data_IF_832174746152
#
_entry.id   IF_832174746152
#
_cell.length_a   1.000
_cell.length_b   1.000
_cell.length_c   1.000
_cell.angle_alpha   90.00
_cell.angle_beta   90.00
_cell.angle_gamma   90.00
#
_symmetry.space_group_name_H-M   'P 1'
#
loop_
_entity.id
_entity.type
_entity.pdbx_description
1 polymer ?
#
# COMPACT_ATOMS: atom_id res chain seq x y z
N UNK A 1 -13.72 22.04 40.11
CA UNK A 1 -14.07 21.20 41.43
C UNK A 1 -14.10 19.49 40.14
N UNK A 2 -13.76 18.95 41.31
CA UNK A 2 -14.06 17.57 41.50
C UNK A 2 -14.95 16.38 41.29
N UNK A 3 -14.52 15.03 41.33
CA UNK A 3 -13.64 14.39 41.86
C UNK A 3 -14.09 12.68 41.48
N UNK A 4 -12.86 11.71 41.56
CA UNK A 4 -13.04 11.05 41.53
C UNK A 4 -13.72 9.74 40.58
N UNK A 5 -12.82 8.70 40.19
CA UNK A 5 -12.60 7.41 41.19
C UNK A 5 -12.09 5.89 40.30
N UNK A 6 -11.14 5.55 41.04
CA UNK A 6 -10.37 3.87 41.01
C UNK A 6 -11.33 2.78 40.62
N UNK A 7 -11.02 1.74 40.00
CA UNK A 7 -11.07 0.56 40.27
C UNK A 7 -10.08 -0.14 39.95
N UNK A 8 -10.14 -1.43 40.68
CA UNK A 8 -8.91 -2.39 40.76
C UNK A 8 -9.81 -4.14 41.11
N UNK A 9 -8.70 -4.77 40.49
CA UNK A 9 -8.90 -5.77 40.93
C UNK A 9 -10.23 -6.59 39.98
N UNK A 10 -9.87 -8.44 39.60
CA UNK A 10 -8.89 -9.23 40.22
C UNK A 10 -8.76 -10.43 39.03
N UNK A 11 -7.59 -11.37 39.52
CA UNK A 11 -7.87 -12.33 38.67
C UNK A 11 -8.44 -13.85 39.42
N UNK A 12 -8.63 -14.38 38.62
CA UNK A 12 -8.87 -16.20 38.97
C UNK A 12 -8.40 -17.02 37.70
N UNK A 13 -7.86 -18.37 38.14
CA UNK A 13 -7.73 -19.80 37.50
C UNK A 13 -8.59 -20.56 37.28
N UNK A 14 -9.06 -21.23 35.94
CA UNK A 14 -9.41 -22.69 36.07
C UNK A 14 -8.69 -23.34 34.99
N UNK A 15 -7.96 -24.24 34.98
CA UNK A 15 -7.17 -25.25 34.59
C UNK A 15 -8.31 -26.31 34.06
N UNK A 16 -8.45 -26.61 33.25
CA UNK A 16 -9.23 -28.27 33.38
C UNK A 16 -9.02 -29.04 32.08
N UNK A 17 -9.12 -30.47 32.47
CA UNK A 17 -7.97 -31.71 31.59
C UNK A 17 -8.27 -32.50 30.38
N UNK A 18 -7.32 -33.31 30.28
CA UNK A 18 -7.22 -34.38 28.90
C UNK A 18 -8.28 -35.72 29.12
N UNK A 19 -8.53 -35.39 27.52
CA UNK A 19 -9.47 -37.04 27.31
C UNK A 19 -9.11 -37.48 25.69
N UNK A 20 -8.01 -38.38 25.92
CA UNK A 20 -7.79 -38.98 24.34
C UNK A 20 -9.03 -40.03 24.56
N UNK A 21 -9.53 -40.13 22.88
CA UNK A 21 -9.72 -41.64 22.19
C UNK A 21 -9.23 -41.99 20.81
N UNK A 22 -9.39 -42.91 20.79
CA UNK A 22 -8.73 -43.55 19.18
C UNK A 22 -9.41 -43.70 18.04
N UNK A 23 -8.80 -43.42 16.99
CA UNK A 23 -9.14 -44.27 15.28
C UNK A 23 -10.46 -44.05 15.50
N UNK A 24 -9.84 -44.12 13.77
CA UNK A 24 -10.88 -44.55 12.34
C UNK A 24 -10.15 -44.56 11.23
N UNK A 25 -8.89 -45.10 10.99
CA UNK A 25 -8.48 -44.92 9.40
C UNK A 25 -10.13 -45.26 8.40
N UNK A 26 -9.75 -44.00 7.52
CA UNK A 26 -10.19 -44.56 5.54
C UNK A 26 -9.09 -44.01 4.86
N UNK A 27 -8.47 -44.82 4.22
CA UNK A 27 -7.38 -44.14 3.02
C UNK A 27 -8.79 -44.26 2.17
N UNK A 28 -8.66 -43.02 1.19
CA UNK A 28 -9.16 -42.71 0.66
C UNK A 28 -8.24 -41.76 -0.70
N UNK A 29 -8.20 -42.81 -1.73
CA UNK A 29 -7.23 -43.14 -2.60
C UNK A 29 -7.37 -41.32 -3.75
N UNK A 30 -5.89 -40.94 -3.52
CA UNK A 30 -5.60 -39.96 -4.44
C UNK A 30 -5.35 -40.44 -5.91
N UNK A 31 -6.52 -39.28 -6.45
CA UNK A 31 -6.59 -39.20 -7.82
C UNK A 31 -6.37 -37.38 -8.11
N UNK A 32 -5.35 -37.02 -7.93
CA UNK A 32 -5.37 -36.17 -8.85
C UNK A 32 -5.04 -35.64 -10.12
N UNK A 33 -5.34 -35.21 -11.20
CA UNK A 33 -4.54 -34.23 -11.57
C UNK A 33 -6.01 -33.30 -12.58
N UNK A 34 -5.66 -31.92 -12.67
CA UNK A 34 -5.73 -31.17 -13.92
C UNK A 34 -7.06 -29.86 -14.08
N UNK A 35 -7.93 -30.45 -13.24
CA UNK A 35 -9.40 -29.22 -13.09
C UNK A 35 -9.24 -28.52 -11.74
N UNK A 36 -8.25 -28.69 -10.94
CA UNK A 36 -8.24 -27.64 -9.84
C UNK A 36 -7.41 -26.63 -9.32
N UNK A 37 -6.62 -26.17 -10.62
CA UNK A 37 -5.57 -24.92 -10.74
C UNK A 37 -6.42 -23.74 -10.98
N UNK A 38 -7.11 -23.30 -11.81
CA UNK A 38 -7.98 -22.25 -12.37
C UNK A 38 -8.98 -21.71 -11.08
N UNK A 39 -9.65 -23.01 -10.49
CA UNK A 39 -10.30 -22.05 -8.91
C UNK A 39 -9.75 -21.65 -7.79
N UNK A 40 -8.42 -22.27 -7.86
CA UNK A 40 -7.95 -22.02 -6.31
C UNK A 40 -6.96 -20.28 -6.68
N UNK A 41 -6.81 -20.36 -7.54
CA UNK A 41 -6.26 -19.04 -8.33
C UNK A 41 -7.12 -17.85 -8.07
N UNK A 42 -8.36 -17.90 -8.41
CA UNK A 42 -9.39 -16.96 -8.32
C UNK A 42 -9.77 -16.81 -7.10
N UNK A 43 -9.91 -18.29 -5.88
CA UNK A 43 -10.25 -17.61 -4.91
C UNK A 43 -8.83 -16.61 -3.81
N UNK A 44 -7.76 -17.49 -4.26
CA UNK A 44 -7.04 -16.19 -3.57
C UNK A 44 -6.69 -14.78 -3.94
N UNK A 45 -6.80 -14.78 -5.19
CA UNK A 45 -6.92 -13.45 -5.86
C UNK A 45 -8.12 -12.37 -5.31
N UNK A 46 -9.30 -13.17 -4.87
CA UNK A 46 -10.41 -12.29 -4.16
C UNK A 46 -10.18 -11.75 -3.32
N UNK A 47 -8.98 -12.63 -2.31
CA UNK A 47 -8.82 -11.28 -0.77
C UNK A 47 -7.99 -10.14 -1.13
N UNK A 48 -7.21 -10.17 -2.93
CA UNK A 48 -6.17 -8.84 -2.78
C UNK A 48 -7.54 -7.94 -3.55
N UNK A 49 -8.65 -8.46 -3.92
CA UNK A 49 -9.60 -6.95 -4.56
C UNK A 49 -10.94 -6.73 -3.14
N UNK A 50 -10.75 -7.32 -2.46
CA UNK A 50 -12.22 -7.10 -1.40
C UNK A 50 -11.01 -6.06 -0.23
N UNK A 51 -11.67 -5.61 0.83
CA UNK A 51 -11.16 -4.73 2.07
C UNK A 51 -11.35 -5.84 2.79
N UNK A 52 -10.30 -5.90 3.61
CA UNK A 52 -10.05 -6.93 4.47
C UNK A 52 -9.78 -6.39 6.05
N UNK A 53 -9.16 -5.32 5.91
CA UNK A 53 -8.48 -4.61 7.16
C UNK A 53 -9.22 -4.84 8.52
N UNK A 54 -10.64 -4.28 8.36
CA UNK A 54 -11.76 -4.34 9.22
C UNK A 54 -13.06 -4.33 8.83
N UNK A 55 -14.24 -4.06 9.69
CA UNK A 55 -15.79 -3.76 9.57
C UNK A 55 -16.19 -2.40 9.76
N UNK A 56 -16.97 -1.82 8.92
CA UNK A 56 -17.89 -1.19 9.74
C UNK A 56 -18.91 -1.14 10.43
N UNK A 57 -19.46 -0.35 11.26
CA UNK A 57 -20.63 -0.12 12.14
C UNK A 57 -22.12 -0.21 11.49
N UNK A 58 -22.08 0.86 10.61
CA UNK A 58 -23.15 0.68 9.33
C UNK A 58 -22.33 0.59 8.21
N UNK A 59 -23.19 0.41 7.02
CA UNK A 59 -23.59 0.50 5.61
C UNK A 59 -22.03 -0.05 5.29
N UNK A 60 -21.86 -1.55 5.72
CA UNK A 60 -21.34 -2.41 5.47
C UNK A 60 -20.79 -2.72 4.12
N UNK A 61 -21.62 -3.29 3.47
CA UNK A 61 -21.51 -3.65 2.08
C UNK A 61 -20.96 -2.23 1.12
N UNK A 62 -21.77 -0.99 1.51
CA UNK A 62 -21.37 -0.18 0.23
C UNK A 62 -20.06 0.73 0.83
N UNK A 63 -19.67 0.15 1.88
CA UNK A 63 -18.03 0.87 2.23
C UNK A 63 -17.44 -0.34 1.77
N UNK A 64 -17.70 -1.66 1.40
CA UNK A 64 -16.71 -2.53 1.31
C UNK A 64 -16.72 -2.65 -0.61
N UNK A 65 -17.84 -2.44 -0.90
CA UNK A 65 -18.01 -1.97 -2.49
C UNK A 65 -17.04 -0.63 -3.16
N UNK A 66 -17.12 0.19 -2.26
CA UNK A 66 -16.55 1.42 -2.31
C UNK A 66 -15.10 1.56 -2.64
N UNK A 67 -14.47 0.02 -1.61
CA UNK A 67 -13.26 -0.16 -1.74
C UNK A 67 -12.62 -1.80 -2.67
N UNK A 68 -13.52 -2.02 -3.28
CA UNK A 68 -13.49 -3.40 -4.13
C UNK A 68 -12.76 -2.71 -5.22
N UNK A 69 -11.64 -3.09 -5.46
CA UNK A 69 -11.07 -3.18 -7.14
C UNK A 69 -10.03 -4.81 -7.51
N UNK A 70 -10.98 -4.88 -8.21
CA UNK A 70 -10.70 -6.28 -9.40
C UNK A 70 -9.30 -5.20 -10.18
N UNK A 71 -8.30 -5.98 -10.55
CA UNK A 71 -7.36 -5.78 -11.11
C UNK A 71 -6.77 -7.12 -11.90
N UNK A 72 -5.99 -7.11 -13.12
CA UNK A 72 -5.38 -8.32 -13.44
C UNK A 72 -3.74 -8.37 -12.48
N UNK A 73 -4.18 -9.60 -11.47
CA UNK A 73 -2.31 -10.16 -10.83
C UNK A 73 -1.66 -9.98 -11.59
N UNK A 74 -1.22 -11.50 -12.59
CA UNK A 74 -0.39 -11.51 -13.34
C UNK A 74 -0.05 -10.25 -14.65
N UNK A 75 -0.80 -9.36 -14.68
CA UNK A 75 -0.65 -8.25 -15.51
C UNK A 75 0.02 -6.95 -14.59
N UNK A 76 -0.19 -7.23 -13.56
CA UNK A 76 0.52 -6.31 -12.42
C UNK A 76 1.84 -6.51 -12.16
N UNK A 77 2.05 -8.36 -11.77
CA UNK A 77 3.21 -8.62 -11.94
C UNK A 77 4.33 -8.36 -13.07
N UNK A 78 3.86 -8.42 -13.80
CA UNK A 78 4.56 -8.10 -15.05
C UNK A 78 5.07 -6.70 -15.35
N UNK A 79 4.21 -5.79 -15.31
CA UNK A 79 4.80 -4.74 -14.96
C UNK A 79 5.28 -4.43 -13.99
N UNK A 80 5.66 -5.11 -12.78
CA UNK A 80 6.53 -4.48 -11.94
C UNK A 80 7.90 -5.16 -12.03
N UNK A 81 7.84 -6.38 -12.65
CA UNK A 81 9.41 -7.22 -13.03
C UNK A 81 9.99 -6.12 -14.35
N UNK A 82 9.11 -6.08 -15.31
CA UNK A 82 9.90 -5.15 -16.55
C UNK A 82 10.19 -3.73 -16.17
N UNK A 83 9.29 -3.10 -14.82
CA UNK A 83 10.13 -1.56 -14.04
C UNK A 83 11.33 -1.63 -13.40
N UNK A 84 12.08 -2.92 -12.84
CA UNK A 84 12.88 -3.15 -12.11
C UNK A 84 13.72 -4.24 -13.07
N UNK A 85 13.92 -4.54 -14.05
CA UNK A 85 14.40 -5.38 -15.01
C UNK A 85 14.47 -6.53 -14.10
N UNK A 86 13.76 -7.13 -13.53
CA UNK A 86 13.59 -8.51 -13.01
C UNK A 86 12.72 -9.42 -14.44
N UNK A 87 13.42 -10.77 -14.15
CA UNK A 87 12.53 -11.36 -15.37
C UNK A 87 10.75 -11.89 -14.74
N UNK A 88 11.15 -12.11 -13.12
CA UNK A 88 9.47 -12.76 -13.20
C UNK A 88 9.76 -12.07 -11.63
N UNK A 89 8.06 -12.01 -11.17
CA UNK A 89 7.96 -12.09 -9.62
C UNK A 89 7.90 -12.81 -9.39
N UNK A 90 8.59 -13.46 -7.93
CA UNK A 90 8.54 -14.59 -6.85
C UNK A 90 7.64 -14.65 -6.41
N UNK A 91 6.91 -13.40 -5.67
CA UNK A 91 5.68 -13.09 -4.84
C UNK A 91 4.98 -12.04 -4.42
N UNK A 92 3.77 -11.78 -4.60
CA UNK A 92 2.91 -10.65 -4.06
C UNK A 92 2.30 -10.89 -3.21
N UNK A 93 2.25 -9.89 -2.26
CA UNK A 93 1.50 -9.93 -0.81
C UNK A 93 0.90 -8.81 -0.52
N UNK A 94 -0.67 -8.70 0.28
CA UNK A 94 -1.38 -7.57 0.30
C UNK A 94 -0.48 -7.05 1.98
N UNK A 95 0.00 -5.62 1.98
CA UNK A 95 0.78 -5.13 2.64
C UNK A 95 0.25 -4.36 3.66
N UNK A 96 -0.42 -3.55 2.72
CA UNK A 96 -1.90 -3.17 3.81
C UNK A 96 -2.84 -2.37 3.06
N UNK A 97 -3.93 -1.96 3.25
CA UNK A 97 -5.05 -1.30 2.64
C UNK A 97 -5.73 -0.51 3.39
N UNK A 98 -5.86 1.17 2.77
CA UNK A 98 -6.57 1.61 3.72
C UNK A 98 -7.62 2.28 3.09
N UNK A 99 -8.03 3.61 3.42
CA UNK A 99 -9.59 4.23 2.78
C UNK A 99 -9.47 3.90 1.08
N UNK A 100 -8.20 4.71 0.66
CA UNK A 100 -7.78 5.10 -0.59
C UNK A 100 -7.26 4.33 -1.52
N UNK A 101 -6.28 3.30 -1.05
CA UNK A 101 -5.24 2.67 -1.76
C UNK A 101 -5.15 0.98 -1.17
N UNK A 102 -5.23 -0.09 -2.27
CA UNK A 102 -4.74 -0.79 -1.68
C UNK A 102 -3.32 -1.43 -1.88
N UNK A 103 -2.60 -1.74 -1.17
CA UNK A 103 -0.80 -1.79 -1.17
C UNK A 103 -0.16 -3.00 -1.30
N UNK A 104 0.61 -3.18 -1.89
CA UNK A 104 0.91 -4.67 -2.16
C UNK A 104 2.57 -4.95 -2.49
N UNK A 105 3.08 -5.63 -1.59
CA UNK A 105 4.19 -5.45 -1.79
C UNK A 105 4.59 -7.06 -2.84
N UNK A 106 5.47 -6.92 -3.58
CA UNK A 106 5.77 -8.03 -4.48
C UNK A 106 7.57 -7.85 -4.42
N UNK A 107 7.97 -9.52 -4.35
CA UNK A 107 9.33 -9.79 -4.23
C UNK A 107 9.67 -10.66 -5.49
N UNK A 108 10.60 -10.08 -6.31
CA UNK A 108 11.69 -10.43 -7.84
C UNK A 108 12.78 -10.96 -7.71
N UNK A 109 12.42 -12.13 -8.73
CA UNK A 109 14.06 -13.05 -8.71
C UNK A 109 14.95 -12.29 -8.75
N UNK A 110 16.04 -11.18 -9.43
CA UNK A 110 16.86 -10.19 -9.19
C UNK A 110 16.75 -10.30 -7.54
N UNK A 111 15.90 -10.06 -6.71
CA UNK A 111 16.26 -9.82 -5.47
C UNK A 111 15.10 -8.04 -5.28
N UNK A 112 15.17 -7.75 -5.93
CA UNK A 112 14.10 -6.41 -5.54
C UNK A 112 13.35 -6.56 -4.49
N UNK A 113 12.58 -5.62 -4.47
CA UNK A 113 10.99 -5.23 -4.16
C UNK A 113 10.57 -3.92 -4.49
N UNK A 114 9.70 -4.66 -4.80
CA UNK A 114 8.48 -3.34 -5.23
C UNK A 114 7.17 -3.22 -4.88
N UNK A 115 6.86 -1.50 -4.22
CA UNK A 115 5.90 -2.01 -3.30
C UNK A 115 4.51 -1.29 -4.43
N UNK A 116 3.67 -1.94 -5.07
CA UNK A 116 2.67 -1.52 -5.94
C UNK A 116 1.31 -0.77 -4.77
N UNK A 117 1.21 0.74 -5.26
CA UNK A 117 0.01 1.25 -4.75
C UNK A 117 -1.25 1.19 -6.05
N UNK A 118 -2.81 0.74 -5.66
CA UNK A 118 -3.39 0.78 -6.50
C UNK A 118 -4.72 1.67 -6.03
N UNK A 119 -4.99 2.91 -6.32
CA UNK A 119 -6.43 3.34 -6.34
C UNK A 119 -7.56 3.04 -6.41
N UNK A 120 -8.00 2.88 -4.31
CA UNK A 120 -9.09 2.46 -4.69
C UNK A 120 -10.41 4.08 -5.30
N UNK A 121 -11.63 3.03 -5.60
CA UNK A 121 -12.73 3.96 -6.32
C UNK A 121 -13.20 5.27 -5.60
N UNK A 122 -13.16 5.06 -4.17
CA UNK A 122 -13.47 6.15 -3.31
C UNK A 122 -12.55 7.20 -3.23
N UNK A 123 -11.39 6.95 -3.88
CA UNK A 123 -10.48 8.29 -4.02
C UNK A 123 -10.68 9.76 -4.82
N UNK A 124 -11.84 9.47 -5.64
CA UNK A 124 -12.64 10.41 -6.49
C UNK A 124 -11.46 10.19 -8.26
N UNK A 125 -11.57 11.12 -9.05
CA UNK A 125 -10.64 10.89 -10.15
C UNK A 125 -9.23 10.41 -10.07
N UNK A 126 -9.20 9.23 -9.92
CA UNK A 126 -8.07 8.39 -10.30
C UNK A 126 -6.81 8.89 -10.96
N UNK A 127 -6.79 9.10 -12.14
CA UNK A 127 -6.06 10.02 -12.88
C UNK A 127 -5.33 11.23 -12.45
N UNK A 128 -6.51 11.93 -11.91
CA UNK A 128 -5.88 13.47 -11.50
C UNK A 128 -5.09 12.72 -9.71
N UNK A 129 -5.56 12.09 -9.31
CA UNK A 129 -4.99 11.96 -7.65
C UNK A 129 -3.48 11.57 -7.86
N UNK A 130 -3.78 10.40 -8.57
CA UNK A 130 -2.33 9.45 -9.24
C UNK A 130 -0.97 10.48 -9.72
N UNK A 131 -1.06 11.00 -10.54
CA UNK A 131 -1.02 12.05 -11.20
C UNK A 131 0.24 13.33 -9.87
N UNK A 132 -0.89 13.63 -9.49
CA UNK A 132 -0.48 14.64 -8.26
C UNK A 132 0.07 14.00 -7.21
N UNK A 133 0.02 12.61 -6.72
CA UNK A 133 0.99 11.84 -5.76
C UNK A 133 2.28 11.75 -6.21
N UNK A 134 2.13 11.11 -7.65
CA UNK A 134 3.44 10.98 -8.13
C UNK A 134 4.23 12.30 -8.37
N UNK A 135 3.99 13.31 -8.87
CA UNK A 135 4.50 14.63 -8.92
C UNK A 135 4.92 15.43 -7.47
N UNK A 136 4.12 14.98 -6.55
CA UNK A 136 4.26 15.02 -4.85
C UNK A 136 5.68 14.63 -4.91
N UNK A 137 6.15 13.74 -4.52
CA UNK A 137 6.84 12.49 -4.12
C UNK A 137 8.21 13.03 -4.96
N UNK A 138 7.53 13.69 -6.12
CA UNK A 138 9.07 13.62 -7.21
C UNK A 138 9.47 14.87 -6.30
N UNK A 139 8.89 16.22 -6.33
CA UNK A 139 9.00 17.61 -6.04
C UNK A 139 9.90 17.64 -4.54
N UNK A 140 9.28 16.41 -3.49
CA UNK A 140 9.15 16.49 -2.27
C UNK A 140 10.81 15.74 -1.87
N UNK A 141 11.16 14.52 -3.25
CA UNK A 141 12.71 13.94 -3.19
C UNK A 141 13.63 14.74 -3.90
N UNK A 142 13.28 15.69 -5.15
CA UNK A 142 14.35 16.27 -6.25
C UNK A 142 14.58 17.38 -6.01
N UNK A 143 14.07 18.47 -5.00
CA UNK A 143 13.45 19.61 -4.51
C UNK A 143 13.83 19.93 -3.54
N UNK A 144 13.18 19.42 -2.61
CA UNK A 144 13.09 19.50 -1.40
C UNK A 144 14.38 18.62 -0.50
N UNK A 145 15.13 17.80 -1.40
CA UNK A 145 16.00 16.53 -0.68
C UNK A 145 15.39 15.54 0.66
N UNK A 146 14.02 14.90 0.67
CA UNK A 146 13.30 14.95 1.80
C UNK A 146 13.35 12.91 1.13
N UNK A 147 13.77 11.97 2.28
CA UNK A 147 13.84 10.69 1.80
C UNK A 147 12.58 10.09 1.71
N UNK A 148 11.63 10.37 0.56
CA UNK A 148 10.68 9.41 0.40
C UNK A 148 11.16 8.04 -0.38
N UNK A 149 10.04 7.24 -0.69
CA UNK A 149 10.69 5.85 -1.71
C UNK A 149 10.70 6.72 -3.33
N UNK A 150 11.31 5.97 -4.02
CA UNK A 150 11.33 6.29 -5.79
C UNK A 150 10.22 6.10 -6.21
N UNK A 151 9.12 6.53 -6.78
CA UNK A 151 8.50 5.97 -7.93
C UNK A 151 9.79 5.54 -8.91
N UNK A 152 8.77 4.24 -9.43
CA UNK A 152 9.42 3.41 -10.46
C UNK A 152 8.98 3.49 -11.92
N UNK A 153 7.25 3.55 -11.71
CA UNK A 153 6.60 3.37 -12.70
C UNK A 153 4.87 3.45 -12.22
N UNK A 154 4.29 4.12 -12.88
CA UNK A 154 2.90 4.22 -13.16
C UNK A 154 2.08 4.79 -14.34
N UNK A 155 0.94 4.33 -13.92
CA UNK A 155 -0.32 4.47 -15.14
C UNK A 155 -1.34 4.73 -14.59
N UNK A 156 -1.54 5.80 -14.76
CA UNK A 156 -3.10 6.15 -14.47
C UNK A 156 -4.60 5.88 -15.20
N UNK A 157 -4.25 5.23 -16.34
CA UNK A 157 -5.20 5.10 -17.42
C UNK A 157 -5.28 3.10 -16.68
N UNK A 158 -6.76 2.71 -17.10
CA UNK A 158 -7.29 1.29 -17.35
C UNK A 158 -6.77 0.53 -18.03
N UNK A 159 -6.15 0.87 -19.58
CA UNK A 159 -6.07 0.58 -20.93
C UNK A 159 -4.33 0.01 -20.46
N UNK A 160 -4.00 -0.68 -19.76
CA UNK A 160 -2.54 -1.29 -19.31
C UNK A 160 -2.66 -3.08 -19.07
N UNK A 161 -1.60 -3.83 -19.04
CA UNK A 161 -1.53 -5.26 -18.20
C UNK A 161 -2.42 -5.48 -17.21
N UNK A 162 -2.80 -4.60 -16.22
CA UNK A 162 -3.01 -4.53 -14.52
C UNK A 162 -4.56 -4.12 -15.14
N UNK A 163 -5.14 -4.03 -15.84
CA UNK A 163 -6.50 -3.31 -16.05
C UNK A 163 -6.85 -2.41 -15.35
N UNK A 164 -5.71 -1.78 -14.34
CA UNK A 164 -6.17 -0.52 -13.50
C UNK A 164 -5.13 0.12 -13.46
N UNK A 165 -5.40 1.59 -12.58
CA UNK A 165 -4.49 2.93 -12.51
C UNK A 165 -3.76 1.81 -11.18
N UNK A 166 -2.52 2.02 -11.13
CA UNK A 166 -1.07 1.86 -10.78
C UNK A 166 -0.13 3.22 -10.39
N UNK A 167 0.81 2.64 -9.12
CA UNK A 167 1.93 3.31 -8.86
C UNK A 167 2.70 2.41 -8.61
N UNK A 168 3.97 2.14 -8.76
CA UNK A 168 4.97 0.97 -8.60
C UNK A 168 6.60 2.29 -7.86
N UNK A 169 6.69 1.83 -6.83
CA UNK A 169 7.42 2.24 -6.08
C UNK A 169 8.07 1.27 -5.17
N UNK A 170 9.91 2.11 -4.70
CA UNK A 170 10.13 1.43 -3.77
C UNK A 170 10.18 0.89 -2.75
N UNK A 171 10.59 0.01 -2.11
CA UNK A 171 10.07 -0.40 -0.64
C UNK A 171 10.81 0.59 0.23
N UNK A 172 10.28 1.42 1.35
CA UNK A 172 10.55 2.39 2.14
C UNK A 172 11.46 1.32 2.88
N UNK A 173 13.14 1.77 3.18
CA UNK A 173 13.87 1.28 3.96
C UNK A 173 13.59 1.76 5.77
N UNK A 174 13.49 1.18 6.66
CA UNK A 174 13.55 1.08 7.93
C UNK A 174 12.51 -0.14 8.89
N UNK A 175 11.78 0.43 9.98
CA UNK A 175 10.82 -0.08 10.95
C UNK A 175 9.96 1.18 11.07
N UNK A 176 8.55 1.13 11.06
CA UNK A 176 7.79 2.32 11.35
C UNK A 176 7.74 2.43 12.94
N UNK A 177 7.86 4.07 12.76
CA UNK A 177 8.47 4.88 14.24
C UNK A 177 7.64 3.97 15.59
N UNK A 178 5.86 4.25 15.67
CA UNK A 178 5.05 3.31 16.27
C UNK A 178 5.69 2.12 17.22
N UNK A 179 6.52 1.49 16.14
CA UNK A 179 6.73 -0.09 16.72
C UNK A 179 7.41 -0.28 17.76
N UNK A 180 8.88 1.21 17.50
CA UNK A 180 10.17 0.99 18.01
C UNK A 180 9.86 2.37 19.29
N UNK A 181 9.03 3.02 19.37
CA UNK A 181 8.74 4.41 19.91
C UNK A 181 8.31 4.39 21.38
N UNK A 182 7.55 3.21 21.87
CA UNK A 182 7.60 2.78 23.10
C UNK A 182 9.06 2.45 24.28
N UNK A 183 8.90 1.60 23.31
CA UNK A 183 10.85 1.21 23.50
C UNK A 183 12.41 1.50 23.61
N UNK A 184 11.72 3.04 23.29
CA UNK A 184 13.29 3.95 22.52
C UNK A 184 13.31 4.94 23.89
N UNK A 185 14.57 5.26 24.45
CA UNK A 185 15.34 5.71 25.63
C UNK A 185 14.58 7.76 25.19
N UNK A 186 14.66 8.32 26.12
CA UNK A 186 14.49 9.29 25.74
C UNK A 186 15.17 10.71 25.19
N UNK A 187 16.32 10.25 25.10
CA UNK A 187 17.41 11.12 24.07
C UNK A 187 17.80 10.18 22.98
N UNK A 188 17.07 9.10 22.58
CA UNK A 188 16.37 8.89 21.16
C UNK A 188 15.80 9.50 20.35
N UNK A 189 14.07 9.20 21.47
CA UNK A 189 13.22 9.67 21.05
C UNK A 189 13.29 11.70 20.64
N UNK A 190 14.32 12.20 21.41
CA UNK A 190 14.96 13.67 21.18
C UNK A 190 15.54 13.79 19.29
N UNK A 191 16.54 12.93 19.26
CA UNK A 191 16.92 13.00 17.59
C UNK A 191 15.93 12.51 17.19
N UNK A 192 14.96 11.69 17.14
CA UNK A 192 13.97 11.45 16.14
C UNK A 192 13.12 13.03 15.93
N UNK A 193 12.31 13.32 17.08
CA UNK A 193 12.08 15.07 16.91
C UNK A 193 12.58 16.09 16.24
N UNK A 194 14.30 16.26 16.42
CA UNK A 194 14.94 17.20 15.81
C UNK A 194 14.59 16.37 14.13
N UNK A 195 14.85 15.18 13.73
CA UNK A 195 14.57 14.74 12.92
C UNK A 195 13.38 15.09 11.72
N UNK A 196 12.13 15.16 12.82
CA UNK A 196 10.89 15.44 11.73
C UNK A 196 11.04 17.24 11.92
N UNK A 197 11.67 17.79 12.96
CA UNK A 197 11.32 19.07 12.62
C UNK A 197 12.41 19.72 11.03
N UNK A 198 13.61 18.99 10.70
CA UNK A 198 14.23 19.46 9.94
C UNK A 198 13.91 19.19 8.66
N UNK A 199 12.44 17.90 8.44
CA UNK A 199 11.79 17.80 7.78
C UNK A 199 10.61 18.99 7.66
N UNK A 200 10.45 19.30 8.77
CA UNK A 200 9.01 20.14 8.56
C UNK A 200 9.40 21.51 7.90
N UNK A 201 11.26 21.88 8.31
CA UNK A 201 11.64 23.15 7.98
C UNK A 201 12.26 22.99 6.39
N UNK A 202 12.03 21.80 5.51
CA UNK A 202 12.51 21.68 4.44
C UNK A 202 10.65 22.24 3.76
N UNK A 203 9.83 21.46 3.92
CA UNK A 203 8.73 21.53 3.74
C UNK A 203 8.75 22.72 3.71
N UNK A 204 8.35 24.12 4.58
CA UNK A 204 7.80 25.05 4.93
C UNK A 204 9.27 25.81 4.14
N UNK A 205 9.97 25.72 3.44
CA UNK A 205 11.51 26.38 3.17
C UNK A 205 10.66 27.04 1.55
N UNK A 206 10.04 26.38 1.08
CA UNK A 206 8.92 26.64 0.19
C UNK A 206 7.99 27.47 -0.19
N UNK A 207 7.65 28.56 -0.77
CA UNK A 207 5.97 28.99 -1.52
C UNK A 207 5.67 28.64 -2.90
N UNK A 208 4.53 28.50 -2.87
CA UNK A 208 3.56 28.14 -4.03
C UNK A 208 3.24 29.26 -4.36
N UNK A 209 3.27 29.80 -5.80
CA UNK A 209 2.18 30.96 -6.23
C UNK A 209 0.83 30.75 -6.22
N UNK A 210 0.73 29.45 -6.57
CA UNK A 210 -0.67 29.07 -6.48
C UNK A 210 -1.09 28.32 -5.43
N UNK A 211 -2.51 28.11 -4.82
CA UNK A 211 -3.23 26.66 -4.14
C UNK A 211 -3.07 25.49 -5.01
N UNK A 212 -3.36 24.58 -4.66
CA UNK A 212 -4.27 23.32 -5.20
C UNK A 212 -2.77 22.37 -5.38
N UNK A 213 -2.94 21.08 -6.48
CA UNK A 213 -2.42 19.81 -6.04
C UNK A 213 -1.24 20.12 -7.28
N UNK A 214 0.05 19.57 -7.48
CA UNK A 214 1.12 19.52 -7.93
C UNK A 214 0.95 18.29 -9.28
N UNK A 215 1.43 19.16 -10.89
CA UNK A 215 1.25 18.07 -11.70
C UNK A 215 2.65 18.11 -12.65
N UNK A 216 2.81 17.63 -13.71
CA UNK A 216 3.89 17.14 -14.49
C UNK A 216 3.01 18.44 -15.87
N UNK A 217 4.08 18.82 -16.66
CA UNK A 217 3.48 20.18 -16.92
C UNK A 217 3.24 19.32 -18.21
N UNK A 218 1.90 19.12 -19.16
CA UNK A 218 1.87 18.11 -20.29
C UNK A 218 3.08 18.79 -21.57
N UNK A 219 3.66 17.36 -21.93
CA UNK A 219 4.63 17.14 -22.74
C UNK A 219 3.80 17.71 -24.08
N UNK A 220 4.29 18.71 -25.07
CA UNK A 220 3.43 18.74 -26.07
C UNK A 220 3.86 17.98 -27.44
N UNK A 221 4.90 16.97 -27.24
CA UNK A 221 5.52 15.92 -28.17
C UNK A 221 4.87 14.82 -27.75
N UNK A 222 4.10 14.47 -26.55
CA UNK A 222 3.73 12.80 -26.56
C UNK A 222 1.87 13.02 -25.61
N UNK A 223 1.23 12.56 -26.88
CA UNK A 223 -0.18 12.08 -26.33
C UNK A 223 -0.55 10.85 -25.18
N UNK A 224 0.46 10.56 -24.57
CA UNK A 224 0.85 9.83 -23.07
C UNK A 224 1.46 9.99 -22.64
N UNK A 225 0.79 10.32 -21.16
CA UNK A 225 1.33 10.44 -20.13
C UNK A 225 2.74 9.88 -19.32
N UNK A 226 4.00 9.81 -20.19
CA UNK A 226 5.02 8.94 -20.35
C UNK A 226 6.15 10.32 -19.64
N UNK A 227 6.38 9.90 -18.53
CA UNK A 227 7.87 10.60 -18.12
C UNK A 227 7.71 12.27 -18.29
N UNK A 228 7.28 13.30 -17.65
CA UNK A 228 7.63 14.53 -17.98
C UNK A 228 8.45 14.60 -16.49
N UNK A 229 9.61 15.34 -17.34
CA UNK A 229 11.00 15.94 -16.10
C UNK A 229 10.53 17.51 -15.24
N UNK A 230 9.25 18.11 -15.68
CA UNK A 230 9.26 19.10 -15.26
C UNK A 230 7.47 19.42 -14.51
N UNK A 231 8.08 19.86 -13.39
CA UNK A 231 6.68 20.28 -12.37
C UNK A 231 5.66 21.29 -12.55
N UNK A 232 4.71 21.83 -12.94
CA UNK A 232 3.48 22.66 -12.70
C UNK A 232 2.73 22.57 -11.77
N UNK A 233 2.27 23.65 -11.36
CA UNK A 233 1.01 23.85 -10.28
C UNK A 233 0.02 23.94 -10.99
N UNK A 234 -1.07 23.34 -11.02
CA UNK A 234 -2.20 23.63 -11.49
C UNK A 234 -3.03 24.09 -10.40
N UNK A 235 -3.13 25.35 -10.42
CA UNK A 235 -4.60 25.84 -9.06
C UNK A 235 -5.82 26.08 -10.19
N UNK A 236 -6.63 26.42 -9.18
CA UNK A 236 -8.34 27.01 -9.64
C UNK A 236 -8.12 28.26 -9.54
#
# INVERSE_FOLDING_TARGET
MAVFRTALLASSYASWSRSSRLLHCRALHYLTHQYRSKNMDSIDNENFYRYTSGRWLWEEETRSQERYKKFNVPGLKSLAAKACGAQSCVSMAKLAEGGFNKVFRLSMDNGAVVIARLPTPIVGPAPRVLASEVATMDFVRNVLDIPVPKVIAWDAETANDAGCEFMLMEEAKGRPLGTIWPGMELDEKFKIVEGIVAVQKKLQSITFSRYGSLYYKPDYKSNAARCSSSIHMHGS
#
